data_IF_178486967518
#
_entry.id   IF_178486967518
#
_cell.length_a   1.000
_cell.length_b   1.000
_cell.length_c   1.000
_cell.angle_alpha   90.00
_cell.angle_beta   90.00
_cell.angle_gamma   90.00
#
_symmetry.space_group_name_H-M   'P 1'
#
loop_
_entity.id
_entity.type
_entity.pdbx_description
1 polymer ?
#
# COMPACT_ATOMS: atom_id res chain seq x y z
N UNK A 1 23.26 -34.16 -20.04
CA UNK A 1 21.38 -33.38 -20.09
C UNK A 1 22.27 -31.80 -18.90
N UNK A 2 22.83 -31.24 -19.77
CA UNK A 2 23.32 -30.14 -19.03
C UNK A 2 22.03 -29.10 -18.31
N UNK A 3 22.01 -29.06 -16.97
CA UNK A 3 21.17 -27.58 -16.73
C UNK A 3 22.27 -26.39 -17.42
N UNK A 4 22.01 -25.65 -17.68
CA UNK A 4 22.67 -24.35 -18.51
C UNK A 4 22.41 -23.45 -17.48
N UNK A 5 23.44 -23.98 -16.48
CA UNK A 5 23.20 -22.95 -15.14
C UNK A 5 24.24 -21.93 -15.19
N UNK A 6 23.53 -20.71 -15.71
CA UNK A 6 23.78 -19.41 -16.28
C UNK A 6 24.11 -18.48 -14.43
N UNK A 7 24.20 -19.05 -13.63
CA UNK A 7 23.45 -17.91 -12.06
C UNK A 7 24.37 -19.07 -11.32
N UNK A 8 24.97 -19.88 -10.93
CA UNK A 8 24.88 -20.44 -9.72
C UNK A 8 24.24 -20.99 -8.38
N UNK A 9 22.55 -19.88 -8.76
CA UNK A 9 21.53 -20.04 -7.94
C UNK A 9 20.91 -21.52 -7.74
N UNK A 10 21.12 -22.33 -9.29
CA UNK A 10 19.86 -23.57 -9.62
C UNK A 10 20.76 -24.60 -9.17
N UNK A 11 20.09 -25.57 -8.00
CA UNK A 11 21.13 -26.70 -8.18
C UNK A 11 20.30 -27.69 -8.10
N UNK A 12 20.15 -28.97 -8.68
CA UNK A 12 19.37 -30.00 -8.45
C UNK A 12 19.94 -30.46 -7.22
N UNK A 13 19.15 -31.28 -5.74
CA UNK A 13 19.88 -31.80 -5.09
C UNK A 13 19.27 -33.10 -5.54
N UNK A 14 20.36 -34.49 -5.29
CA UNK A 14 20.18 -35.99 -5.05
C UNK A 14 21.27 -36.43 -4.50
N UNK A 15 21.66 -36.88 -3.52
CA UNK A 15 22.60 -37.81 -2.87
C UNK A 15 23.16 -39.17 -2.71
N UNK A 16 22.37 -39.39 -4.27
CA UNK A 16 23.65 -41.15 -4.47
C UNK A 16 22.13 -41.82 -5.24
N UNK A 17 21.40 -41.20 -6.27
CA UNK A 17 21.11 -42.20 -7.31
C UNK A 17 19.54 -41.79 -7.74
N UNK A 18 18.86 -41.15 -7.13
CA UNK A 18 17.85 -41.43 -6.18
C UNK A 18 16.47 -41.28 -6.65
N UNK A 19 15.25 -41.50 -6.14
CA UNK A 19 13.54 -41.34 -5.69
C UNK A 19 13.90 -39.54 -5.19
N UNK A 20 13.09 -39.23 -5.04
CA UNK A 20 12.42 -37.75 -4.08
C UNK A 20 14.14 -36.73 -4.76
N UNK A 21 14.34 -36.90 -6.03
CA UNK A 21 15.06 -35.28 -5.99
C UNK A 21 14.21 -33.77 -6.12
N UNK A 22 15.19 -32.93 -5.68
CA UNK A 22 14.04 -31.44 -5.62
C UNK A 22 15.33 -30.47 -6.14
N UNK A 23 14.07 -29.78 -6.82
CA UNK A 23 14.78 -28.82 -7.21
C UNK A 23 14.89 -27.36 -6.44
N UNK A 24 16.66 -26.97 -5.93
CA UNK A 24 16.85 -25.85 -5.28
C UNK A 24 17.39 -24.54 -5.85
N UNK A 25 16.77 -23.24 -5.48
CA UNK A 25 17.10 -22.06 -6.12
C UNK A 25 17.34 -21.37 -4.98
N UNK A 26 18.34 -20.87 -5.15
CA UNK A 26 19.29 -19.80 -3.80
C UNK A 26 18.54 -18.20 -4.68
N UNK A 27 18.03 -17.63 -3.61
CA UNK A 27 17.67 -16.44 -3.67
C UNK A 27 16.88 -15.60 -4.78
N UNK A 28 15.24 -15.97 -4.79
CA UNK A 28 14.36 -16.25 -5.72
C UNK A 28 14.32 -14.62 -5.95
N UNK A 29 14.30 -14.53 -7.17
CA UNK A 29 13.92 -12.95 -8.08
C UNK A 29 12.73 -13.58 -8.75
N UNK A 30 12.45 -12.21 -9.13
CA UNK A 30 11.33 -12.27 -9.90
C UNK A 30 10.47 -12.79 -10.95
N UNK A 31 11.85 -13.12 -11.75
CA UNK A 31 12.45 -13.68 -13.00
C UNK A 31 12.46 -15.11 -13.09
N UNK A 32 12.56 -15.77 -11.56
CA UNK A 32 12.71 -17.11 -11.36
C UNK A 32 10.98 -17.44 -11.36
N UNK A 33 10.20 -16.21 -11.61
CA UNK A 33 8.35 -17.11 -11.92
C UNK A 33 8.16 -17.50 -13.52
N UNK A 34 7.52 -18.52 -13.36
CA UNK A 34 7.41 -19.40 -14.74
C UNK A 34 6.89 -21.00 -14.35
N UNK A 35 6.68 -21.67 -15.18
CA UNK A 35 6.39 -23.02 -15.56
C UNK A 35 7.97 -23.96 -15.81
N UNK A 36 8.25 -24.64 -14.69
CA UNK A 36 8.69 -25.62 -14.46
C UNK A 36 8.49 -27.12 -14.88
N UNK A 37 9.16 -28.14 -15.58
CA UNK A 37 8.78 -29.31 -16.02
C UNK A 37 10.45 -30.33 -15.53
N UNK A 38 9.34 -31.08 -14.76
CA UNK A 38 10.52 -32.28 -14.19
C UNK A 38 10.42 -33.30 -15.14
N UNK A 39 11.51 -33.77 -16.01
CA UNK A 39 11.39 -35.12 -16.98
C UNK A 39 12.28 -36.20 -16.27
N UNK A 40 11.42 -37.07 -16.04
CA UNK A 40 12.42 -38.64 -15.54
C UNK A 40 12.52 -39.79 -16.55
N UNK A 41 13.72 -39.57 -17.00
CA UNK A 41 13.99 -40.64 -17.91
C UNK A 41 14.59 -42.17 -17.47
N UNK A 42 13.89 -42.90 -18.01
CA UNK A 42 14.50 -44.55 -17.66
C UNK A 42 15.26 -45.31 -19.12
N UNK A 43 16.88 -45.25 -18.50
CA UNK A 43 17.40 -45.45 -19.56
C UNK A 43 17.17 -47.36 -19.27
N UNK A 44 16.21 -48.21 -18.65
CA UNK A 44 16.00 -49.78 -19.05
C UNK A 44 14.71 -49.82 -19.75
N UNK A 45 13.78 -48.85 -19.82
CA UNK A 45 12.50 -48.65 -20.69
C UNK A 45 12.67 -47.91 -21.66
N UNK A 46 13.78 -47.38 -21.61
CA UNK A 46 13.92 -46.13 -22.78
C UNK A 46 12.82 -45.27 -23.05
N UNK A 47 12.46 -44.99 -21.98
CA UNK A 47 10.88 -43.93 -21.84
C UNK A 47 11.35 -43.12 -21.15
N UNK A 48 10.51 -41.27 -21.45
CA UNK A 48 10.21 -40.47 -20.46
C UNK A 48 8.95 -40.14 -20.00
N UNK A 49 9.47 -39.29 -18.94
CA UNK A 49 8.21 -39.05 -18.24
C UNK A 49 8.25 -37.46 -17.49
N UNK A 50 7.33 -36.66 -18.27
CA UNK A 50 7.34 -35.33 -17.68
C UNK A 50 5.79 -35.27 -16.79
N UNK A 51 6.25 -33.88 -15.83
CA UNK A 51 5.10 -33.06 -14.94
C UNK A 51 5.72 -32.11 -15.28
N UNK A 52 4.98 -30.46 -15.91
CA UNK A 52 5.09 -29.61 -15.48
C UNK A 52 3.61 -28.94 -14.04
N UNK A 53 4.99 -27.95 -13.78
CA UNK A 53 4.48 -26.89 -12.61
C UNK A 53 4.49 -25.39 -12.58
N UNK A 54 3.75 -24.64 -11.79
CA UNK A 54 3.97 -22.95 -11.91
C UNK A 54 4.24 -22.78 -10.94
N UNK A 55 5.57 -22.33 -10.82
CA UNK A 55 5.77 -21.41 -9.77
C UNK A 55 5.71 -19.72 -9.62
N UNK A 56 4.85 -19.33 -8.92
CA UNK A 56 4.93 -17.92 -8.33
C UNK A 56 5.57 -17.36 -7.71
N UNK A 57 6.25 -15.92 -7.69
CA UNK A 57 7.41 -15.38 -6.85
C UNK A 57 6.19 -14.75 -5.87
N UNK A 58 6.32 -14.55 -4.70
CA UNK A 58 5.45 -13.84 -3.22
C UNK A 58 6.32 -12.27 -3.67
N UNK A 59 5.67 -11.40 -4.05
CA UNK A 59 6.36 -10.05 -4.01
C UNK A 59 6.03 -9.62 -2.43
N UNK A 60 7.65 -9.58 -1.56
CA UNK A 60 7.54 -9.13 -0.20
C UNK A 60 7.07 -7.59 0.28
N UNK A 61 6.83 -6.92 -1.05
CA UNK A 61 6.31 -5.37 -0.74
C UNK A 61 4.42 -5.26 -1.03
N UNK A 62 3.96 -6.60 -1.44
CA UNK A 62 2.58 -6.68 -1.27
C UNK A 62 1.74 -6.34 0.03
N UNK A 63 2.59 -6.57 0.90
CA UNK A 63 1.77 -5.60 2.66
C UNK A 63 2.24 -4.06 2.85
N UNK A 64 3.12 -3.86 1.99
CA UNK A 64 2.90 -2.27 1.83
C UNK A 64 1.93 -1.61 1.41
N UNK A 65 1.31 -2.03 0.46
CA UNK A 65 0.03 -1.83 -0.06
C UNK A 65 -1.12 -1.00 0.72
N UNK A 66 -1.46 -1.80 1.61
CA UNK A 66 -2.72 -1.80 2.53
C UNK A 66 -2.09 -0.70 3.67
N UNK A 67 -0.99 -1.02 4.19
CA UNK A 67 -0.65 0.43 4.86
C UNK A 67 -0.20 1.68 4.17
N UNK A 68 -0.11 1.67 3.16
CA UNK A 68 -0.13 2.93 2.18
C UNK A 68 -1.83 3.73 1.99
N UNK A 69 -2.75 2.49 1.64
CA UNK A 69 -3.58 3.08 1.92
C UNK A 69 -4.74 3.65 3.28
N UNK A 70 -3.91 3.39 4.27
CA UNK A 70 -4.77 3.46 5.80
C UNK A 70 -3.87 4.75 5.99
N UNK A 71 -2.76 5.02 5.94
CA UNK A 71 -1.92 6.11 5.52
C UNK A 71 -2.75 7.09 5.03
N UNK A 72 -3.38 6.89 3.32
CA UNK A 72 -3.88 7.83 2.58
C UNK A 72 -5.03 8.48 3.19
N UNK A 73 -6.10 7.24 3.47
CA UNK A 73 -7.22 7.76 4.84
C UNK A 73 -6.91 8.66 5.72
N UNK A 74 -5.93 8.58 6.44
CA UNK A 74 -5.81 9.31 7.66
C UNK A 74 -5.65 10.53 6.85
N UNK A 75 -4.74 10.81 6.59
CA UNK A 75 -4.12 12.18 5.39
C UNK A 75 -5.59 12.62 5.20
N UNK A 76 -6.19 12.05 4.54
CA UNK A 76 -7.76 12.29 4.09
C UNK A 76 -8.45 13.60 5.14
N UNK A 77 -8.54 12.20 6.09
CA UNK A 77 -9.55 12.97 7.09
C UNK A 77 -9.31 13.79 8.29
N UNK A 78 -7.59 13.97 8.57
CA UNK A 78 -7.05 14.71 8.93
C UNK A 78 -7.19 16.55 7.99
N UNK A 79 -7.31 16.16 6.62
CA UNK A 79 -7.43 17.59 5.89
C UNK A 79 -8.54 17.57 6.08
N UNK A 80 -10.07 17.38 5.86
CA UNK A 80 -11.25 17.43 6.24
C UNK A 80 -11.34 18.15 7.70
N UNK A 81 -10.75 17.59 8.82
CA UNK A 81 -11.13 17.94 9.79
C UNK A 81 -10.95 19.45 9.98
N UNK A 82 -9.62 19.72 9.60
CA UNK A 82 -8.47 20.98 9.59
C UNK A 82 -9.15 22.00 9.01
N UNK A 83 -9.74 21.53 7.68
CA UNK A 83 -10.70 22.57 6.53
C UNK A 83 -11.53 23.20 7.77
N UNK A 84 -12.63 22.33 8.21
CA UNK A 84 -13.75 22.84 8.84
C UNK A 84 -13.17 23.49 10.21
N UNK A 85 -12.24 23.21 11.04
CA UNK A 85 -12.06 23.63 12.22
C UNK A 85 -11.18 25.32 11.56
N UNK A 86 -10.49 25.37 10.26
CA UNK A 86 -10.43 26.78 10.17
C UNK A 86 -11.32 27.92 9.70
N UNK A 87 -12.26 26.80 9.10
CA UNK A 87 -13.46 27.62 8.57
C UNK A 87 -14.49 28.15 10.19
N UNK A 88 -14.70 26.94 11.09
CA UNK A 88 -15.13 27.59 12.42
C UNK A 88 -14.55 28.64 12.95
N UNK A 89 -13.62 28.55 13.13
CA UNK A 89 -12.25 29.43 13.58
C UNK A 89 -12.78 31.08 13.16
N UNK A 90 -12.53 30.90 11.87
CA UNK A 90 -13.21 32.55 10.81
C UNK A 90 -15.10 33.01 10.92
N UNK A 91 -15.59 32.08 11.30
CA UNK A 91 -17.27 32.44 11.12
C UNK A 91 -17.34 32.72 12.87
N UNK A 92 -16.88 32.13 13.86
CA UNK A 92 -17.04 32.68 15.22
C UNK A 92 -16.35 34.01 15.47
N UNK A 93 -14.89 34.12 15.36
CA UNK A 93 -14.86 35.40 15.29
C UNK A 93 -15.15 36.67 14.19
N UNK A 94 -15.97 36.72 13.24
CA UNK A 94 -16.91 37.52 12.19
C UNK A 94 -18.24 37.65 13.55
N UNK A 95 -18.99 36.70 13.79
CA UNK A 95 -20.06 36.75 14.56
C UNK A 95 -19.80 37.59 15.89
N UNK A 96 -18.46 37.53 16.87
CA UNK A 96 -18.19 37.96 17.62
C UNK A 96 -18.34 40.21 17.11
N UNK A 97 -17.38 40.08 15.63
CA UNK A 97 -16.97 41.50 15.74
C UNK A 97 -18.70 42.26 14.95
N UNK A 98 -19.74 41.30 14.61
CA UNK A 98 -20.87 41.67 14.03
C UNK A 98 -21.61 42.07 15.07
N UNK A 99 -21.71 41.15 16.67
CA UNK A 99 -22.02 41.82 17.47
C UNK A 99 -21.84 43.06 18.35
N UNK A 100 -20.64 42.94 18.46
CA UNK A 100 -19.85 43.94 19.14
C UNK A 100 -20.45 45.39 18.45
N UNK A 101 -20.25 45.45 16.45
CA UNK A 101 -20.95 46.60 16.38
C UNK A 101 -22.26 46.53 16.34
N UNK A 102 -22.69 45.69 16.67
CA UNK A 102 -24.63 45.53 16.09
C UNK A 102 -24.80 46.45 17.84
N UNK A 103 -24.13 46.14 18.93
CA UNK A 103 -24.41 46.79 20.12
C UNK A 103 -23.88 48.39 20.36
N UNK A 104 -22.65 48.23 19.69
CA UNK A 104 -22.22 49.84 19.55
C UNK A 104 -23.30 50.98 18.89
N UNK A 105 -24.07 50.33 17.91
CA UNK A 105 -25.28 50.81 16.82
C UNK A 105 -26.22 51.50 17.61
N UNK A 106 -26.79 50.32 18.55
CA UNK A 106 -27.79 50.45 19.22
C UNK A 106 -27.54 51.11 21.03
N UNK A 107 -26.20 51.53 21.32
CA UNK A 107 -25.93 52.67 22.35
C UNK A 107 -25.99 53.82 21.92
N UNK A 108 -25.82 54.44 20.38
CA UNK A 108 -25.37 55.57 20.13
C UNK A 108 -27.51 56.56 19.74
N UNK A 109 -28.16 55.80 19.36
CA UNK A 109 -29.42 55.90 19.23
C UNK A 109 -29.78 56.51 20.44
N UNK A 110 -29.34 55.61 21.91
CA UNK A 110 -29.89 56.60 23.03
C UNK A 110 -29.91 57.87 23.71
N UNK A 111 -28.84 58.44 22.87
CA UNK A 111 -27.79 59.56 23.42
C UNK A 111 -28.05 61.13 22.39
N UNK A 112 -29.26 60.86 21.33
CA UNK A 112 -29.54 61.77 20.73
C UNK A 112 -31.18 62.27 20.79
N UNK A 113 -32.01 61.70 21.98
CA UNK A 113 -32.94 62.20 22.47
C UNK A 113 -32.71 62.60 23.44
N UNK A 114 -31.94 63.51 23.04
CA UNK A 114 -32.51 64.44 25.16
C UNK A 114 -31.84 66.24 24.01
N UNK A 115 -32.37 67.48 24.37
CA UNK A 115 -32.64 68.31 24.62
C UNK A 115 -33.43 68.72 22.97
N UNK A 116 -34.35 69.48 22.89
CA UNK A 116 -34.55 70.94 23.07
C UNK A 116 -35.98 70.83 23.68
N UNK A 117 -36.59 72.16 25.16
CA UNK A 117 -37.50 72.85 25.05
C UNK A 117 -37.89 73.99 24.44
#
# INVERSE_FOLDING_TARGET
MDLTNTTSRVTLKNDGIVENAYLHIKSLEYSDEGTYKCTAYSKYFNFSHSKSLVIRVKNPIAWVWPLVGILVEIIVLAVIIFACSKFDKRRLIQTEQNDLYRNEGHGTRNHGAEKTD
#
